data_IF_166157303043
#
_entry.id   IF_166157303043
#
_cell.length_a   1.000
_cell.length_b   1.000
_cell.length_c   1.000
_cell.angle_alpha   90.00
_cell.angle_beta   90.00
_cell.angle_gamma   90.00
#
_symmetry.space_group_name_H-M   'P 1'
#
loop_
_entity.id
_entity.type
_entity.pdbx_description
1 polymer ?
#
# COMPACT_ATOMS: atom_id res chain seq x y z
N UNK A 1 -5.94 -12.70 16.07
CA UNK A 1 -5.86 -11.86 15.21
C UNK A 1 -6.27 -12.99 13.64
N UNK A 2 -7.07 -12.59 13.10
CA UNK A 2 -7.32 -13.21 11.68
C UNK A 2 -5.82 -12.89 10.65
N UNK A 3 -5.52 -14.04 9.79
CA UNK A 3 -4.61 -13.65 9.24
C UNK A 3 -4.84 -11.96 8.46
N UNK A 4 -6.36 -12.08 7.88
CA UNK A 4 -6.48 -10.58 6.97
C UNK A 4 -6.32 -9.20 8.37
N UNK A 5 -7.11 -9.54 9.50
CA UNK A 5 -6.33 -8.74 10.32
C UNK A 5 -5.22 -8.12 10.77
N UNK A 6 -4.13 -9.07 10.63
CA UNK A 6 -2.59 -8.82 10.28
C UNK A 6 -2.04 -7.90 8.87
N UNK A 7 -2.62 -8.45 8.11
CA UNK A 7 -2.44 -7.44 6.28
C UNK A 7 -3.12 -6.24 6.68
N UNK A 8 -4.27 -6.00 7.09
CA UNK A 8 -4.72 -4.79 7.43
C UNK A 8 -4.39 -4.08 8.22
N UNK A 9 -3.98 -4.12 9.69
CA UNK A 9 -2.45 -3.55 10.06
C UNK A 9 -0.98 -3.01 9.71
N UNK A 10 -0.51 -3.83 9.17
CA UNK A 10 0.20 -3.71 8.06
C UNK A 10 -0.23 -2.41 6.76
N UNK A 11 -1.23 -2.38 6.50
CA UNK A 11 -1.25 -1.48 5.39
C UNK A 11 -2.13 -0.33 6.09
N UNK A 12 -2.34 -0.42 7.35
CA UNK A 12 -2.80 1.09 8.15
C UNK A 12 -1.60 1.37 8.58
N UNK A 13 -0.01 0.95 8.88
CA UNK A 13 1.05 1.33 9.54
C UNK A 13 1.78 1.95 8.52
N UNK A 14 1.71 1.41 7.20
CA UNK A 14 2.61 1.92 5.98
C UNK A 14 1.84 3.48 5.19
N UNK A 15 0.41 3.12 5.55
CA UNK A 15 -0.91 4.38 5.27
C UNK A 15 0.08 5.85 6.21
N UNK A 16 0.27 5.10 7.32
CA UNK A 16 0.44 6.17 8.28
C UNK A 16 2.13 6.85 7.81
N UNK A 17 3.00 6.03 7.57
CA UNK A 17 4.30 6.22 6.97
C UNK A 17 3.98 6.76 5.85
N UNK A 18 3.45 6.66 4.80
CA UNK A 18 3.12 7.47 4.05
C UNK A 18 2.80 9.14 3.90
N UNK A 19 2.09 9.38 4.90
CA UNK A 19 1.40 11.03 5.08
C UNK A 19 2.77 11.54 5.60
N UNK A 20 4.01 10.99 6.32
CA UNK A 20 4.94 11.75 6.85
C UNK A 20 5.73 11.88 5.32
N UNK A 21 5.90 11.23 4.20
CA UNK A 21 6.79 11.04 3.08
C UNK A 21 5.61 11.90 2.03
N UNK A 22 4.55 12.94 1.89
CA UNK A 22 4.02 13.50 1.40
C UNK A 22 2.72 12.93 0.69
N UNK A 23 2.48 11.85 0.72
CA UNK A 23 1.40 11.04 -0.15
C UNK A 23 0.05 10.97 0.75
N UNK A 24 -0.92 10.59 0.17
CA UNK A 24 -2.13 10.35 0.47
C UNK A 24 -2.26 8.76 1.73
N UNK A 25 -2.95 9.35 3.12
CA UNK A 25 -3.28 7.67 3.84
C UNK A 25 -3.62 7.25 3.53
N UNK A 26 -3.22 6.35 2.47
CA UNK A 26 -3.83 5.08 1.91
C UNK A 26 -2.59 4.29 1.58
N UNK A 27 -2.34 2.76 1.82
CA UNK A 27 -1.90 1.67 1.19
C UNK A 27 -2.55 0.69 0.76
N UNK A 28 -1.55 -0.40 0.52
CA UNK A 28 -2.41 -1.41 -0.45
C UNK A 28 -1.37 -2.81 -0.13
N UNK A 29 -1.67 -4.18 0.33
CA UNK A 29 -0.60 -5.06 0.29
C UNK A 29 -1.30 -6.12 -0.58
N UNK A 30 -0.57 -6.48 -1.69
CA UNK A 30 -0.86 -7.97 -2.28
C UNK A 30 -0.56 -9.40 -1.54
N UNK A 31 -1.44 -10.10 -1.19
CA UNK A 31 -0.94 -11.22 -0.74
C UNK A 31 -0.97 -12.70 -1.40
N UNK A 32 -0.04 -13.21 -1.82
CA UNK A 32 -0.51 -14.81 -2.57
C UNK A 32 0.31 -16.15 -1.76
N UNK A 33 -0.71 -16.70 -1.23
CA UNK A 33 -0.53 -18.30 -0.41
C UNK A 33 0.00 -17.37 0.38
N UNK A 34 -0.16 -16.88 1.77
CA UNK A 34 -0.33 -16.44 3.13
C UNK A 34 1.34 -15.54 2.75
N UNK A 35 2.42 -14.87 1.97
CA UNK A 35 3.13 -14.57 1.50
C UNK A 35 2.56 -13.34 0.58
N UNK A 36 3.21 -11.93 2.00
CA UNK A 36 3.32 -10.04 1.09
C UNK A 36 3.94 -10.29 0.18
N UNK A 37 3.34 -10.32 -1.20
CA UNK A 37 4.04 -10.35 -2.68
C UNK A 37 4.71 -9.20 -3.13
N UNK A 38 3.74 -8.16 -2.73
CA UNK A 38 3.56 -6.87 -3.00
C UNK A 38 3.69 -5.82 -2.07
N UNK A 39 3.88 -4.45 -2.08
CA UNK A 39 3.04 -3.29 -1.41
C UNK A 39 2.88 -2.32 -2.00
N UNK A 40 2.11 -1.24 -1.60
CA UNK A 40 1.70 0.22 -2.48
C UNK A 40 1.24 0.98 -1.63
N UNK A 41 1.93 2.45 -1.92
CA UNK A 41 1.11 3.74 -1.01
C UNK A 41 0.61 4.58 -2.36
N UNK A 42 -0.28 5.61 -1.57
CA UNK A 42 -1.12 6.67 -2.93
C UNK A 42 -0.45 7.58 -2.85
N UNK A 43 0.66 7.51 -4.46
CA UNK A 43 1.71 8.38 -4.37
C UNK A 43 0.99 9.31 -5.53
N UNK A 44 -0.35 9.77 -5.78
CA UNK A 44 -1.11 10.76 -6.32
C UNK A 44 -0.59 11.98 -6.50
N UNK A 45 -0.22 12.90 -5.65
CA UNK A 45 0.26 14.07 -5.22
C UNK A 45 2.01 14.54 -5.45
N UNK A 46 2.50 13.11 -5.36
CA UNK A 46 4.13 13.71 -5.26
C UNK A 46 4.64 12.65 -6.27
N UNK A 47 3.84 12.17 -7.10
CA UNK A 47 4.00 11.86 -8.54
C UNK A 47 3.67 12.76 -9.62
N UNK A 48 2.36 13.52 -8.75
CA UNK A 48 1.82 14.15 -10.06
C UNK A 48 0.84 13.14 -11.06
N UNK A 49 0.53 11.96 -10.72
CA UNK A 49 0.37 11.29 -11.25
C UNK A 49 -1.39 10.08 -10.81
N UNK A 50 -2.42 11.00 -11.44
CA UNK A 50 -3.95 10.69 -11.41
C UNK A 50 -4.33 9.09 -10.93
N UNK A 51 -3.42 8.23 -11.28
CA UNK A 51 -3.37 6.66 -11.34
C UNK A 51 -2.53 6.02 -10.36
N UNK A 52 -1.84 6.93 -9.53
CA UNK A 52 -0.64 5.95 -8.34
C UNK A 52 -1.56 5.88 -7.36
N UNK A 53 -2.30 5.24 -7.16
CA UNK A 53 -2.85 4.56 -6.14
C UNK A 53 -2.18 3.65 -5.61
N UNK A 54 -2.59 3.34 -4.09
CA UNK A 54 -2.11 2.44 -3.64
C UNK A 54 -2.18 1.45 -4.23
N UNK A 55 -3.42 0.74 -4.78
CA UNK A 55 -3.65 -0.62 -5.10
C UNK A 55 -3.27 -0.85 -6.56
N UNK A 56 -3.14 0.18 -7.32
CA UNK A 56 -2.65 0.31 -8.46
C UNK A 56 -1.00 0.09 -8.52
N UNK A 57 -0.15 1.16 -7.63
CA UNK A 57 1.48 1.11 -6.93
C UNK A 57 1.84 -0.55 -6.81
N UNK A 58 0.70 -1.01 -5.65
CA UNK A 58 1.24 -2.53 -5.23
C UNK A 58 0.55 -3.65 -6.32
N UNK A 59 0.31 -3.50 -7.11
CA UNK A 59 -0.04 -4.47 -8.58
C UNK A 59 1.45 -3.97 -9.63
N UNK A 60 1.90 -3.02 -9.75
CA UNK A 60 2.76 -2.56 -10.46
C UNK A 60 4.22 -3.08 -9.57
N UNK A 61 4.69 -2.93 -8.27
CA UNK A 61 5.59 -3.60 -7.63
C UNK A 61 5.52 -5.08 -7.52
N UNK A 62 4.30 -5.59 -7.90
CA UNK A 62 4.40 -7.20 -7.63
C UNK A 62 5.88 -7.91 -7.77
N UNK A 63 6.52 -8.67 -7.60
CA UNK A 63 7.92 -9.39 -8.33
C UNK A 63 7.15 -11.24 -8.20
#
# INVERSE_FOLDING_TARGET
MNSHEKYMEMAARLAEENIVNGGGPFSAVVVNEGKVIATGCNRVTDKHAPTAHAEVEAIRNVV
#
